data_IF_296557726953
#
_entry.id   IF_296557726953
#
_cell.length_a   1.000
_cell.length_b   1.000
_cell.length_c   1.000
_cell.angle_alpha   90.00
_cell.angle_beta   90.00
_cell.angle_gamma   90.00
#
_symmetry.space_group_name_H-M   'P 1'
#
loop_
_entity.id
_entity.type
_entity.pdbx_description
1 polymer ?
#
# COMPACT_ATOMS: atom_id res chain seq x y z
N UNK A 1 26.60 20.02 3.71
CA UNK A 1 26.10 19.88 4.77
C UNK A 1 24.76 19.19 3.97
N UNK A 2 24.13 19.53 3.20
CA UNK A 2 22.80 18.92 2.47
C UNK A 2 23.21 17.27 2.44
N UNK A 3 23.98 17.32 1.58
CA UNK A 3 24.42 15.42 1.51
C UNK A 3 24.65 14.61 2.96
N UNK A 4 25.44 14.98 3.71
CA UNK A 4 25.26 14.66 5.17
C UNK A 4 23.86 14.48 6.02
N UNK A 5 23.24 15.56 5.74
CA UNK A 5 21.54 15.76 6.34
C UNK A 5 20.96 14.80 5.68
N UNK A 6 20.93 14.33 4.00
CA UNK A 6 20.41 13.62 3.46
C UNK A 6 20.48 11.65 3.66
N UNK A 7 21.84 11.75 3.68
CA UNK A 7 22.39 10.25 4.61
C UNK A 7 21.90 10.32 5.80
N UNK A 8 21.88 10.60 6.46
CA UNK A 8 21.42 10.50 7.86
C UNK A 8 20.01 10.47 8.14
N UNK A 9 19.18 11.16 7.25
CA UNK A 9 17.61 10.85 7.17
C UNK A 9 17.60 9.58 7.01
N UNK A 10 18.31 9.02 5.39
CA UNK A 10 18.20 8.24 4.99
C UNK A 10 18.25 6.78 5.82
N UNK A 11 19.59 6.75 6.76
CA UNK A 11 19.39 6.12 7.72
C UNK A 11 18.96 6.42 8.73
N UNK A 12 18.29 7.51 9.01
CA UNK A 12 17.37 7.45 10.34
C UNK A 12 16.29 6.65 9.86
N UNK A 13 15.38 6.97 8.56
CA UNK A 13 14.24 5.95 7.95
C UNK A 13 14.12 4.54 8.31
N UNK A 14 15.71 4.03 7.63
CA UNK A 14 15.93 3.17 7.44
C UNK A 14 16.10 2.22 8.94
N UNK A 15 16.75 2.86 10.07
CA UNK A 15 16.43 2.29 11.21
C UNK A 15 14.62 2.34 12.02
N UNK A 16 13.97 3.44 11.60
CA UNK A 16 12.50 3.26 12.00
C UNK A 16 11.71 2.31 11.39
N UNK A 17 12.39 1.77 9.97
CA UNK A 17 11.29 0.79 9.29
C UNK A 17 11.89 -0.43 9.81
N UNK A 18 13.11 -0.40 9.79
CA UNK A 18 13.39 -1.86 10.94
C UNK A 18 12.44 -1.89 11.89
N UNK A 19 12.70 -1.21 12.85
CA UNK A 19 12.32 -1.18 13.73
C UNK A 19 10.82 -1.38 14.10
N UNK A 20 9.89 -0.84 13.06
CA UNK A 20 9.19 -0.60 12.79
C UNK A 20 8.39 -2.78 12.90
N UNK A 21 9.41 -2.87 11.36
CA UNK A 21 9.57 -4.66 11.19
C UNK A 21 9.24 -5.31 11.99
N UNK A 22 10.30 -5.17 13.14
CA UNK A 22 10.85 -6.28 14.45
C UNK A 22 9.76 -5.97 15.35
N UNK A 23 9.64 -4.77 15.63
CA UNK A 23 8.64 -4.55 17.10
C UNK A 23 6.80 -4.51 16.89
N UNK A 24 6.55 -3.72 15.60
CA UNK A 24 5.00 -4.17 15.89
C UNK A 24 4.32 -5.26 15.23
N UNK A 25 3.32 -5.30 15.37
CA UNK A 25 1.94 -6.83 15.00
C UNK A 25 2.07 -6.99 13.67
N UNK A 26 2.43 -7.72 13.27
CA UNK A 26 2.26 -7.95 11.81
C UNK A 26 2.86 -7.24 10.84
N UNK A 27 4.32 -6.29 11.57
CA UNK A 27 5.03 -5.22 11.08
C UNK A 27 5.40 -5.90 9.75
N UNK A 28 6.29 -6.78 9.54
CA UNK A 28 6.91 -7.94 8.46
C UNK A 28 5.97 -7.46 7.04
N UNK A 29 4.64 -8.10 6.83
CA UNK A 29 3.69 -8.13 6.30
C UNK A 29 3.21 -6.41 5.93
N UNK A 30 3.13 -5.68 6.98
CA UNK A 30 2.66 -4.51 6.51
C UNK A 30 3.80 -4.14 5.55
N UNK A 31 5.29 -4.03 6.01
CA UNK A 31 6.32 -3.78 5.22
C UNK A 31 6.32 -3.99 3.52
N UNK A 32 6.50 -5.28 3.92
CA UNK A 32 6.59 -5.94 2.58
C UNK A 32 5.20 -5.19 1.87
N UNK A 33 3.78 -5.15 1.96
CA UNK A 33 3.11 -4.89 1.31
C UNK A 33 2.96 -3.01 1.01
N UNK A 34 3.61 -2.64 1.78
CA UNK A 34 4.10 -1.26 1.38
C UNK A 34 5.06 -0.90 0.49
N UNK A 35 6.07 -1.91 0.49
CA UNK A 35 7.00 -1.73 -0.64
C UNK A 35 6.26 -2.38 -1.77
N UNK A 36 5.93 -3.35 -1.77
CA UNK A 36 4.87 -4.16 -3.16
C UNK A 36 3.92 -3.01 -3.88
N UNK A 37 3.89 -1.99 -3.32
CA UNK A 37 2.58 -0.72 -3.65
C UNK A 37 3.48 0.00 -4.16
N UNK A 38 4.74 0.88 -3.09
CA UNK A 38 5.53 1.86 -3.66
C UNK A 38 6.41 1.27 -5.42
N UNK A 39 6.62 -0.01 -5.21
CA UNK A 39 7.11 -0.66 -6.49
C UNK A 39 6.11 -0.51 -7.50
N UNK A 40 4.99 -0.59 -7.24
CA UNK A 40 3.73 -0.60 -8.11
C UNK A 40 3.37 0.76 -8.90
N UNK A 41 3.54 1.83 -7.85
CA UNK A 41 3.10 3.19 -8.51
C UNK A 41 4.59 4.42 -8.18
N UNK A 42 5.55 4.39 -7.62
CA UNK A 42 6.25 4.79 -7.36
C UNK A 42 7.57 4.66 -8.51
N UNK A 43 7.77 3.14 -8.34
CA UNK A 43 8.85 2.96 -9.71
C UNK A 43 8.10 3.14 -11.16
N UNK A 44 7.02 2.81 -11.61
CA UNK A 44 6.56 3.32 -12.69
C UNK A 44 6.73 4.60 -13.10
N UNK A 45 5.98 5.22 -11.95
CA UNK A 45 6.58 7.12 -11.87
C UNK A 45 7.60 7.55 -12.43
N UNK A 46 8.90 6.80 -11.52
CA UNK A 46 10.14 7.34 -11.64
C UNK A 46 10.84 6.91 -13.41
N UNK A 47 10.37 5.59 -13.92
CA UNK A 47 10.29 5.52 -15.06
C UNK A 47 10.09 6.32 -16.09
N UNK A 48 8.65 6.51 -15.97
CA UNK A 48 7.46 7.32 -17.23
C UNK A 48 8.10 8.78 -17.20
N UNK A 49 7.95 9.29 -15.53
CA UNK A 49 7.51 11.06 -15.88
C UNK A 49 9.09 11.10 -15.47
N UNK A 50 10.22 10.79 -14.86
CA UNK A 50 11.63 11.53 -14.78
C UNK A 50 12.48 11.23 -15.97
N UNK A 51 12.30 9.37 -16.52
CA UNK A 51 13.34 8.69 -17.30
C UNK A 51 12.76 9.05 -18.98
N UNK A 52 11.38 9.27 -18.99
CA UNK A 52 11.22 9.16 -20.57
C UNK A 52 10.81 10.50 -20.80
N UNK A 53 9.93 10.74 -19.95
CA UNK A 53 9.01 11.74 -20.29
C UNK A 53 10.05 13.37 -20.09
N UNK A 54 10.97 13.29 -18.82
CA UNK A 54 11.48 14.22 -18.42
C UNK A 54 12.97 14.64 -19.82
N UNK A 55 13.30 13.21 -19.95
CA UNK A 55 14.64 13.19 -21.25
C UNK A 55 14.05 13.72 -22.56
N UNK A 56 13.36 12.65 -22.52
CA UNK A 56 12.34 13.11 -24.86
C UNK A 56 11.43 14.16 -24.43
N UNK A 57 11.38 14.92 -23.58
CA UNK A 57 10.39 16.28 -23.29
C UNK A 57 8.72 15.81 -23.99
N UNK A 58 8.64 14.40 -23.65
CA UNK A 58 7.12 13.97 -24.06
C UNK A 58 5.65 14.30 -22.86
N UNK A 59 5.39 15.78 -22.92
CA UNK A 59 4.34 15.68 -21.61
C UNK A 59 3.31 14.57 -21.55
N UNK A 60 3.34 14.07 -22.44
CA UNK A 60 2.30 12.48 -22.32
C UNK A 60 2.92 11.47 -21.20
N UNK A 61 3.30 10.99 -21.14
CA UNK A 61 4.18 9.96 -20.79
C UNK A 61 4.45 10.62 -19.46
N UNK A 62 4.85 12.08 -19.09
CA UNK A 62 5.07 12.87 -17.83
C UNK A 62 3.64 12.60 -17.34
N UNK A 63 2.53 12.89 -17.73
CA UNK A 63 1.45 12.71 -16.91
C UNK A 63 0.81 11.05 -16.45
N UNK A 64 1.06 10.78 -17.42
CA UNK A 64 1.00 9.28 -16.84
C UNK A 64 1.59 8.25 -15.78
N UNK A 65 3.09 8.78 -15.86
CA UNK A 65 4.06 8.65 -14.50
C UNK A 65 3.41 9.36 -13.52
N UNK A 66 3.04 10.79 -13.35
CA UNK A 66 2.79 11.32 -12.50
C UNK A 66 1.29 11.13 -11.69
N UNK A 67 0.58 10.56 -12.47
CA UNK A 67 -0.78 10.02 -12.61
C UNK A 67 -0.64 8.60 -11.41
N UNK A 68 -0.16 7.35 -12.13
CA UNK A 68 0.63 6.44 -11.05
C UNK A 68 1.47 6.65 -10.06
N UNK A 69 1.93 7.81 -9.91
CA UNK A 69 2.64 8.41 -8.60
C UNK A 69 1.63 8.68 -7.82
N UNK A 70 0.58 9.18 -8.06
CA UNK A 70 -0.78 9.67 -7.46
C UNK A 70 -1.90 8.61 -6.64
N UNK A 71 -1.76 7.32 -7.45
CA UNK A 71 -2.54 6.09 -6.75
C UNK A 71 -1.41 5.40 -5.70
N UNK A 72 -0.10 6.03 -5.11
CA UNK A 72 0.40 5.17 -3.94
C UNK A 72 -0.59 5.20 -3.10
N UNK A 73 -1.37 6.33 -2.43
CA UNK A 73 -2.16 5.88 -1.23
C UNK A 73 -3.45 4.76 -1.74
N UNK A 74 -3.91 4.89 -2.75
CA UNK A 74 -4.98 3.46 -2.75
C UNK A 74 -4.00 2.39 -3.24
N UNK A 75 -2.58 2.16 -3.39
CA UNK A 75 -1.76 0.94 -3.37
C UNK A 75 -1.87 0.67 -2.16
N UNK A 76 -1.23 1.33 -1.39
CA UNK A 76 -1.17 1.17 0.00
C UNK A 76 -1.97 0.95 1.07
N UNK A 77 -3.17 1.74 0.63
CA UNK A 77 -4.63 1.55 1.64
C UNK A 77 -4.77 0.20 1.26
N UNK A 78 -5.17 -0.11 -0.04
CA UNK A 78 -5.07 -2.02 -0.29
C UNK A 78 -4.28 -2.82 0.04
N UNK A 79 -3.10 -2.84 -0.04
CA UNK A 79 -1.89 -4.04 -0.14
C UNK A 79 -2.29 -4.45 1.36
N UNK A 80 -1.93 -2.93 2.18
CA UNK A 80 -1.94 -3.76 3.66
C UNK A 80 -3.19 -4.73 4.29
N UNK A 81 -4.16 -3.82 4.12
CA UNK A 81 -5.23 -5.28 4.31
C UNK A 81 -5.39 -6.14 3.84
N UNK A 82 -4.94 -6.60 2.28
CA UNK A 82 -4.87 -7.68 1.56
C UNK A 82 -3.77 -8.68 2.74
N UNK A 83 -2.46 -8.08 2.74
CA UNK A 83 -1.31 -8.66 3.47
C UNK A 83 -1.56 -9.27 5.00
N UNK A 84 -2.69 -8.48 5.33
CA UNK A 84 -3.27 -9.01 6.73
C UNK A 84 -4.01 -10.18 6.69
N UNK A 85 -4.94 -10.42 5.43
CA UNK A 85 -5.83 -11.42 5.83
C UNK A 85 -6.98 -10.75 5.34
N UNK A 86 -7.28 -9.61 5.48
CA UNK A 86 -8.68 -9.31 4.82
C UNK A 86 -9.25 -9.16 4.07
N UNK A 87 -10.58 -9.37 3.88
CA UNK A 87 -11.35 -10.36 2.55
C UNK A 87 -10.85 -9.06 0.99
N UNK A 88 -10.84 -9.19 0.17
CA UNK A 88 -10.37 -8.26 -1.18
C UNK A 88 -11.16 -7.12 -1.42
N UNK A 89 -12.92 -7.36 -1.00
CA UNK A 89 -13.51 -6.33 -0.94
C UNK A 89 -13.72 -4.83 -0.05
N UNK A 90 -13.07 -5.05 1.12
CA UNK A 90 -12.86 -4.19 2.30
C UNK A 90 -11.85 -3.65 2.40
N UNK A 91 -10.82 -4.50 1.61
CA UNK A 91 -9.47 -3.98 1.41
C UNK A 91 -9.03 -3.30 0.05
N UNK A 92 -10.11 -3.16 -0.99
CA UNK A 92 -9.84 -2.01 -2.27
C UNK A 92 -10.97 -0.60 -1.23
N UNK A 93 -11.99 -1.33 -1.26
CA UNK A 93 -12.75 0.21 -0.26
C UNK A 93 -12.12 1.18 1.01
N UNK A 94 -11.30 0.39 1.38
CA UNK A 94 -9.85 0.87 2.13
C UNK A 94 -8.94 1.68 1.42
N UNK A 95 -8.52 1.19 0.30
CA UNK A 95 -7.95 1.98 -0.90
C UNK A 95 -8.53 2.98 -1.34
N UNK A 96 -9.69 2.72 -1.92
CA UNK A 96 -9.90 3.96 -2.90
C UNK A 96 -10.19 5.39 -2.16
N UNK A 97 -10.67 4.88 -0.22
CA UNK A 97 -10.75 6.05 0.65
C UNK A 97 -9.96 6.73 0.91
N UNK A 98 -8.72 6.44 0.38
CA UNK A 98 -7.51 7.04 0.47
C UNK A 98 -6.50 7.03 -0.50
N UNK A 99 -7.10 7.12 -1.58
CA UNK A 99 -6.95 7.64 -3.03
C UNK A 99 -6.17 9.23 -3.32
N UNK A 100 -6.79 10.23 -1.82
CA UNK A 100 -6.64 11.42 -2.04
C UNK A 100 -4.72 11.68 -1.00
N UNK A 101 -4.86 10.44 -0.25
CA UNK A 101 -3.42 10.29 0.79
C UNK A 101 -2.57 9.98 -0.20
N UNK A 102 -1.20 10.36 0.70
CA UNK A 102 0.26 9.76 -0.15
C UNK A 102 0.47 8.33 0.49
N UNK A 103 1.65 8.05 0.07
CA UNK A 103 2.08 6.70 0.65
C UNK A 103 2.14 6.29 1.85
N UNK A 104 2.60 7.63 2.89
CA UNK A 104 2.95 6.91 4.35
C UNK A 104 1.88 7.40 5.35
N UNK A 105 1.02 8.38 4.89
CA UNK A 105 -0.15 8.57 5.89
C UNK A 105 -1.36 7.79 5.14
N UNK A 106 -1.58 7.33 4.35
CA UNK A 106 -2.26 6.01 3.85
C UNK A 106 -1.93 4.59 4.35
N UNK A 107 -0.61 4.67 4.29
CA UNK A 107 0.23 3.58 5.12
C UNK A 107 -0.56 3.07 6.79
N UNK A 108 -0.07 4.19 7.72
CA UNK A 108 -0.49 4.36 8.92
C UNK A 108 -1.85 4.10 9.15
N UNK A 109 -2.88 4.63 8.46
CA UNK A 109 -4.54 4.67 8.23
C UNK A 109 -4.85 3.10 8.25
N UNK A 110 -4.02 2.96 6.69
CA UNK A 110 -4.53 1.10 6.52
C UNK A 110 -4.30 -0.04 7.69
N UNK A 111 -3.10 0.11 8.04
CA UNK A 111 -2.22 -0.64 9.16
C UNK A 111 -3.18 -0.84 10.87
N UNK A 112 -3.45 0.80 10.84
CA UNK A 112 -4.54 0.57 12.04
C UNK A 112 -5.95 0.16 11.77
N UNK A 113 -6.41 0.80 10.66
CA UNK A 113 -7.52 0.09 10.38
C UNK A 113 -7.81 -1.36 9.76
N UNK A 114 -6.99 -1.51 9.63
CA UNK A 114 -6.72 -3.22 9.16
C UNK A 114 -6.81 -4.27 10.62
N UNK A 115 -6.05 -3.57 12.09
CA UNK A 115 -6.72 -3.96 13.20
C UNK A 115 -7.96 -4.29 13.53
N UNK A 116 -8.84 -3.14 12.96
CA UNK A 116 -10.10 -3.18 13.31
C UNK A 116 -11.08 -3.87 13.00
N UNK A 117 -10.75 -3.79 11.60
CA UNK A 117 -11.33 -4.81 10.67
C UNK A 117 -11.33 -6.61 10.91
N UNK A 118 -9.78 -6.87 11.48
CA UNK A 118 -9.74 -8.07 11.22
C UNK A 118 -10.35 -8.73 12.72
N UNK A 119 -10.21 -7.34 13.55
CA UNK A 119 -10.88 -7.94 14.81
C UNK A 119 -12.88 -8.04 14.80
N UNK A 120 -13.16 -7.35 14.09
CA UNK A 120 -14.27 -7.72 13.46
C UNK A 120 -14.82 -8.82 12.84
N UNK A 121 -14.03 -8.99 11.94
CA UNK A 121 -13.77 -10.18 11.08
C UNK A 121 -13.97 -11.42 11.54
N UNK A 122 -13.27 -11.63 12.97
CA UNK A 122 -13.14 -12.75 13.76
C UNK A 122 -14.86 -13.01 14.52
N UNK A 123 -15.15 -11.72 14.88
CA UNK A 123 -16.36 -11.44 16.00
C UNK A 123 -17.66 -12.17 14.49
N UNK A 124 -17.81 -11.53 13.47
CA UNK A 124 -18.53 -11.51 12.97
C UNK A 124 -18.56 -13.22 11.79
N UNK A 125 -17.52 -13.88 11.77
CA UNK A 125 -16.66 -14.96 10.80
C UNK A 125 -17.43 -16.21 11.80
N UNK A 126 -17.35 -16.00 13.38
CA UNK A 126 -17.63 -16.69 14.35
C UNK A 126 -19.57 -17.18 14.57
N UNK A 127 -20.02 -16.16 13.64
CA UNK A 127 -21.94 -16.26 13.20
C UNK A 127 -21.70 -16.65 11.77
N UNK A 128 -20.76 -16.51 10.96
CA UNK A 128 -21.43 -16.64 9.50
C UNK A 128 -20.08 -17.74 8.80
N UNK A 129 -20.16 -19.13 9.05
CA UNK A 129 -18.93 -19.91 8.59
C UNK A 129 -19.37 -19.84 7.17
N UNK A 130 -18.96 -18.77 6.42
CA UNK A 130 -18.64 -18.92 4.51
C UNK A 130 -17.54 -19.17 4.27
N UNK A 131 -17.27 -20.48 4.03
CA UNK A 131 -16.20 -20.74 3.36
C UNK A 131 -15.73 -20.57 2.15
N UNK A 132 -14.60 -19.84 1.73
CA UNK A 132 -14.26 -19.07 0.63
C UNK A 132 -14.32 -19.89 -0.20
N UNK A 133 -14.62 -21.48 -0.65
CA UNK A 133 -14.62 -22.12 -1.58
C UNK A 133 -16.17 -21.66 -2.23
N UNK A 134 -17.31 -21.62 -1.75
CA UNK A 134 -18.91 -20.93 -2.36
C UNK A 134 -18.62 -19.70 -3.63
N UNK A 135 -18.04 -18.70 -3.37
CA UNK A 135 -17.75 -17.33 -4.40
C UNK A 135 -17.31 -18.05 -5.50
N UNK A 136 -16.48 -19.43 -5.45
CA UNK A 136 -16.30 -19.33 -7.59
C UNK A 136 -16.63 -20.25 -7.23
N UNK A 137 -18.00 -20.40 -6.87
CA UNK A 137 -18.74 -21.53 -8.15
C UNK A 137 -19.90 -20.42 -8.31
N UNK A 138 -20.49 -19.50 -7.61
CA UNK A 138 -21.37 -18.32 -8.13
C UNK A 138 -20.59 -17.35 -9.08
N UNK A 139 -19.67 -16.71 -9.54
CA UNK A 139 -19.09 -16.20 -10.48
C UNK A 139 -18.92 -17.79 -11.79
N UNK A 140 -18.92 -18.46 -11.74
CA UNK A 140 -19.00 -19.56 -12.61
C UNK A 140 -20.69 -19.75 -13.18
N UNK A 141 -22.00 -19.33 -12.82
CA UNK A 141 -22.87 -19.20 -13.33
C UNK A 141 -23.26 -18.10 -14.31
#
# INVERSE_FOLDING_TARGET
MQIILGVLVLLAVIAVMTLFTFKAPKGKKAVSALSGAACATFLPQAFLSYAIGGVFHIDFVKQIGDTMGSMGGLAAGSLVPLAFGISPVFSILLGVSLLKFKLLPAFIAAYIVSFLIKEIQKRVTDGFEVNPISWSEFLRH
#
